data_IF_243886488231
#
_entry.id   IF_243886488231
#
_cell.length_a   1.000
_cell.length_b   1.000
_cell.length_c   1.000
_cell.angle_alpha   90.00
_cell.angle_beta   90.00
_cell.angle_gamma   90.00
#
_symmetry.space_group_name_H-M   'P 1'
#
loop_
_entity.id
_entity.type
_entity.pdbx_description
1 polymer ?
#
# COMPACT_ATOMS: atom_id res chain seq x y z
N UNK A 1 -30.37 11.25 -11.83
CA UNK A 1 -30.11 10.80 -12.56
C UNK A 1 -28.76 9.89 -12.28
N UNK A 2 -29.66 8.68 -12.01
CA UNK A 2 -28.23 7.43 -12.02
C UNK A 2 -27.52 7.15 -12.55
N UNK A 3 -25.82 7.61 -12.48
CA UNK A 3 -25.30 6.77 -13.40
C UNK A 3 -24.73 5.83 -13.32
N UNK A 4 -24.94 4.88 -14.29
CA UNK A 4 -25.30 3.26 -14.71
C UNK A 4 -23.69 2.81 -14.51
N UNK A 5 -23.30 2.38 -13.20
CA UNK A 5 -21.87 1.77 -13.64
C UNK A 5 -21.98 0.72 -14.64
N UNK A 6 -22.24 1.06 -16.22
CA UNK A 6 -21.71 -0.09 -16.92
C UNK A 6 -20.05 0.34 -16.83
N UNK A 7 -19.67 -0.94 -16.32
CA UNK A 7 -18.09 -1.37 -16.76
C UNK A 7 -17.33 -1.29 -18.06
N UNK A 8 -16.35 -1.17 -18.58
CA UNK A 8 -16.01 -1.16 -20.05
C UNK A 8 -16.24 -2.75 -19.84
N UNK A 9 -16.80 -3.61 -20.84
CA UNK A 9 -17.05 -5.09 -20.95
C UNK A 9 -15.70 -5.74 -20.39
N UNK A 10 -15.57 -6.24 -19.19
CA UNK A 10 -14.33 -7.03 -18.89
C UNK A 10 -13.56 -6.47 -18.09
N UNK A 11 -13.86 -5.30 -17.10
CA UNK A 11 -12.97 -5.41 -15.96
C UNK A 11 -13.31 -5.24 -14.83
N UNK A 12 -12.86 -5.73 -13.76
CA UNK A 12 -13.21 -6.39 -12.52
C UNK A 12 -13.60 -4.65 -11.82
N UNK A 13 -14.53 -4.94 -10.66
CA UNK A 13 -14.78 -3.42 -9.60
C UNK A 13 -13.89 -3.57 -8.43
N UNK A 14 -14.12 -2.55 -7.95
CA UNK A 14 -13.26 -2.38 -6.90
C UNK A 14 -13.97 -3.45 -5.66
N UNK A 15 -14.99 -3.90 -5.16
CA UNK A 15 -15.62 -4.94 -4.61
C UNK A 15 -15.73 -6.33 -5.06
N UNK A 16 -14.72 -6.50 -6.16
CA UNK A 16 -14.70 -7.82 -6.46
C UNK A 16 -13.42 -8.44 -6.22
N UNK A 17 -12.99 -10.01 -6.09
CA UNK A 17 -12.35 -10.73 -6.09
C UNK A 17 -11.00 -10.68 -7.07
N UNK A 18 -10.15 -9.73 -6.69
CA UNK A 18 -8.88 -9.62 -8.06
C UNK A 18 -8.05 -10.09 -7.33
N UNK A 19 -7.51 -11.80 -7.03
CA UNK A 19 -6.75 -12.03 -6.88
C UNK A 19 -5.46 -11.79 -7.81
N UNK A 20 -5.19 -11.94 -8.93
CA UNK A 20 -4.05 -11.50 -9.41
C UNK A 20 -3.73 -10.19 -9.43
N UNK A 21 -4.43 -9.31 -9.10
CA UNK A 21 -3.94 -7.80 -9.17
C UNK A 21 -3.07 -7.76 -7.24
N UNK A 22 -3.55 -8.26 -6.45
CA UNK A 22 -3.61 -8.72 -5.08
C UNK A 22 -2.27 -9.70 -4.82
N UNK A 23 -2.05 -10.31 -5.77
CA UNK A 23 -0.72 -11.57 -5.79
C UNK A 23 0.25 -10.29 -6.40
N UNK A 24 -0.29 -9.81 -7.54
CA UNK A 24 0.71 -8.55 -8.50
C UNK A 24 1.25 -7.46 -7.38
N UNK A 25 0.56 -6.89 -6.40
CA UNK A 25 0.67 -6.37 -5.21
C UNK A 25 1.42 -6.70 -4.26
N UNK A 26 1.24 -7.45 -4.09
CA UNK A 26 1.82 -8.16 -2.44
C UNK A 26 3.27 -8.21 -3.47
N UNK A 27 3.74 -9.10 -4.39
CA UNK A 27 5.00 -9.48 -4.62
C UNK A 27 5.88 -7.94 -5.18
N UNK A 28 4.94 -7.06 -5.66
CA UNK A 28 5.76 -5.48 -6.43
C UNK A 28 5.95 -5.33 -5.28
N UNK A 29 5.31 -4.98 -4.38
CA UNK A 29 5.39 -3.73 -3.08
C UNK A 29 7.22 -4.71 -2.15
N UNK A 30 6.58 -5.98 -1.60
CA UNK A 30 7.57 -6.99 -1.23
C UNK A 30 9.26 -6.77 -1.75
N UNK A 31 9.16 -6.76 -3.16
CA UNK A 31 10.20 -6.53 -3.72
C UNK A 31 11.05 -5.31 -3.62
N UNK A 32 9.94 -3.93 -3.47
CA UNK A 32 10.33 -2.77 -2.81
C UNK A 32 11.03 -3.07 -1.42
N UNK A 33 10.43 -3.79 -1.01
CA UNK A 33 11.01 -3.51 0.96
C UNK A 33 11.98 -4.63 0.90
N UNK A 34 12.04 -5.49 -0.26
CA UNK A 34 13.47 -6.45 -0.01
C UNK A 34 14.56 -5.60 -0.81
N UNK A 35 14.36 -4.77 -1.89
CA UNK A 35 15.49 -4.38 -2.47
C UNK A 35 15.76 -2.71 -1.64
N UNK A 36 14.77 -2.32 -0.70
CA UNK A 36 15.36 -0.99 0.36
C UNK A 36 16.01 -1.60 1.59
N UNK A 37 15.65 -3.29 1.86
CA UNK A 37 16.65 -3.64 2.95
C UNK A 37 17.89 -4.55 2.80
N UNK A 38 18.22 -4.91 1.35
CA UNK A 38 19.64 -5.25 0.96
C UNK A 38 20.20 -3.95 -0.19
N UNK A 39 19.66 -2.93 -0.15
CA UNK A 39 20.62 -2.20 -1.12
C UNK A 39 20.55 -0.64 -0.23
N UNK A 40 21.94 0.16 -0.18
CA UNK A 40 22.09 1.31 0.67
C UNK A 40 21.59 2.23 -0.31
N UNK A 41 21.07 3.02 0.87
CA UNK A 41 20.38 4.74 0.09
C UNK A 41 20.12 4.94 -0.90
N UNK A 42 21.06 5.43 -1.51
CA UNK A 42 21.27 6.16 -2.53
C UNK A 42 20.88 5.44 -3.47
N UNK A 43 21.04 3.98 -3.55
CA UNK A 43 20.96 2.98 -5.05
C UNK A 43 19.19 2.78 -4.66
N UNK A 44 18.52 2.79 -3.69
CA UNK A 44 17.36 2.18 -3.50
C UNK A 44 16.46 3.56 -4.01
N UNK A 45 16.60 4.76 -3.48
CA UNK A 45 16.05 5.82 -3.75
C UNK A 45 16.19 6.19 -5.37
N UNK A 46 17.38 6.05 -6.19
CA UNK A 46 17.44 5.91 -7.49
C UNK A 46 17.19 5.32 -8.05
N UNK A 47 16.88 3.81 -7.36
CA UNK A 47 16.04 3.12 -8.43
C UNK A 47 14.45 3.40 -8.23
N UNK A 48 14.25 3.60 -7.31
CA UNK A 48 13.14 4.06 -7.13
C UNK A 48 12.24 5.08 -7.80
N UNK A 49 13.31 6.31 -8.11
CA UNK A 49 13.32 7.71 -8.67
C UNK A 49 13.00 6.93 -10.24
N UNK A 50 13.80 6.25 -10.71
CA UNK A 50 14.07 5.79 -12.10
C UNK A 50 12.47 4.88 -12.68
N UNK A 51 12.22 4.28 -11.74
CA UNK A 51 10.96 3.54 -11.54
C UNK A 51 9.68 4.77 -12.19
N UNK A 52 9.93 5.77 -10.75
CA UNK A 52 8.74 6.77 -10.94
C UNK A 52 8.71 7.30 -12.59
N UNK A 53 10.05 7.86 -12.63
CA UNK A 53 9.92 8.33 -14.25
C UNK A 53 9.67 7.55 -15.51
N UNK A 54 9.99 6.20 -15.17
CA UNK A 54 9.31 4.98 -16.50
C UNK A 54 8.01 5.38 -16.63
N UNK A 55 7.53 4.98 -14.92
CA UNK A 55 6.00 4.29 -14.93
C UNK A 55 4.83 6.04 -14.79
N UNK A 56 5.40 6.79 -14.32
CA UNK A 56 4.29 8.00 -13.83
C UNK A 56 3.95 8.71 -15.52
N UNK A 57 5.04 9.56 -15.81
CA UNK A 57 4.31 10.07 -17.24
C UNK A 57 3.73 9.13 -18.43
N UNK A 58 3.98 7.69 -18.65
CA UNK A 58 3.06 6.59 -19.20
C UNK A 58 1.78 6.84 -19.07
N UNK A 59 1.79 6.81 -17.32
CA UNK A 59 0.13 6.14 -16.84
C UNK A 59 -0.19 8.11 -17.13
N UNK A 60 0.31 9.15 -17.34
CA UNK A 60 -0.17 10.27 -17.63
C UNK A 60 -0.36 10.65 -18.85
N UNK A 61 0.51 9.97 -20.24
CA UNK A 61 0.52 10.50 -21.51
C UNK A 61 -0.99 9.03 -21.78
N UNK A 62 -0.88 8.13 -21.56
CA UNK A 62 -2.18 7.44 -21.37
C UNK A 62 -3.29 7.85 -21.29
N UNK A 63 -3.81 8.86 -20.36
CA UNK A 63 -4.77 9.31 -20.11
C UNK A 63 -5.24 10.40 -21.46
N UNK A 64 -4.00 10.96 -21.97
CA UNK A 64 -4.64 11.91 -23.03
C UNK A 64 -4.71 11.88 -24.65
N UNK A 65 -3.68 10.16 -24.48
CA UNK A 65 -3.70 9.31 -25.51
C UNK A 65 -5.08 7.92 -25.91
N UNK A 66 -6.12 8.02 -26.05
CA UNK A 66 -6.78 6.62 -26.39
C UNK A 66 -6.26 5.34 -27.41
N UNK A 67 -5.30 5.25 -28.30
CA UNK A 67 -4.78 4.84 -28.45
C UNK A 67 -3.56 3.85 -27.57
N UNK A 68 -3.21 4.42 -27.10
CA UNK A 68 -2.20 4.14 -25.91
C UNK A 68 -2.58 3.58 -25.14
N UNK A 69 -4.00 4.21 -24.45
CA UNK A 69 -4.41 3.73 -23.14
C UNK A 69 -5.22 2.44 -23.93
N UNK A 70 -5.77 1.78 -25.23
CA UNK A 70 -6.29 0.40 -25.68
C UNK A 70 -4.63 -0.04 -25.29
N UNK A 71 -4.19 0.42 -26.06
CA UNK A 71 -2.64 -0.62 -26.05
C UNK A 71 -2.44 -1.05 -24.22
N UNK A 72 -2.20 0.05 -23.64
CA UNK A 72 -1.67 -0.53 -22.27
C UNK A 72 -3.06 -1.18 -21.18
N UNK A 73 -4.01 -1.32 -21.43
CA UNK A 73 -5.49 -1.21 -20.74
C UNK A 73 -5.65 -3.16 -21.23
N UNK A 74 -5.24 -3.51 -22.57
CA UNK A 74 -4.68 -5.07 -23.12
C UNK A 74 -4.15 -5.91 -22.15
N UNK A 75 -2.90 -4.94 -22.55
CA UNK A 75 -1.31 -5.16 -21.50
C UNK A 75 -1.42 -5.95 -20.22
N UNK A 76 -2.33 -4.81 -19.27
CA UNK A 76 -2.57 -4.90 -17.96
C UNK A 76 -3.71 -5.35 -17.48
N UNK A 77 -5.10 -6.01 -18.27
CA UNK A 77 -6.22 -6.31 -18.25
C UNK A 77 -6.22 -7.02 -16.83
N UNK A 78 -5.18 -8.28 -16.30
CA UNK A 78 -5.52 -8.99 -15.48
C UNK A 78 -5.56 -8.14 -14.00
N UNK A 79 -4.75 -6.88 -14.08
CA UNK A 79 -4.44 -6.22 -12.78
C UNK A 79 -4.87 -4.76 -12.71
N UNK A 80 -5.38 -4.26 -13.48
CA UNK A 80 -6.36 -2.61 -14.12
C UNK A 80 -8.04 -3.52 -12.84
N UNK A 81 -7.90 -2.28 -12.37
CA UNK A 81 -9.55 -1.99 -12.08
C UNK A 81 -10.40 -0.79 -13.72
N UNK A 82 -11.44 -1.64 -13.22
CA UNK A 82 -12.18 -0.51 -14.00
C UNK A 82 -12.53 1.00 -13.98
N UNK A 83 -12.08 1.60 -12.28
CA UNK A 83 -12.07 3.06 -11.92
C UNK A 83 -10.80 3.27 -12.69
N UNK A 84 -9.79 2.86 -13.07
CA UNK A 84 -8.14 2.92 -13.61
C UNK A 84 -8.48 3.27 -14.98
N UNK A 85 -9.56 2.82 -15.23
CA UNK A 85 -9.54 3.02 -16.88
C UNK A 85 -9.11 4.18 -17.93
N UNK A 86 -9.87 5.29 -16.97
CA UNK A 86 -9.88 7.02 -16.83
C UNK A 86 -9.14 7.37 -15.99
N UNK A 87 -8.19 7.20 -15.21
CA UNK A 87 -7.86 7.65 -14.04
C UNK A 87 -6.03 6.92 -13.92
N UNK A 88 -4.95 7.65 -13.17
CA UNK A 88 -4.11 7.12 -12.84
C UNK A 88 -3.96 5.82 -11.97
N UNK A 89 -3.58 4.84 -12.85
CA UNK A 89 -3.04 3.89 -12.21
C UNK A 89 -3.23 3.94 -10.43
N UNK A 90 -3.18 2.71 -9.93
CA UNK A 90 -2.81 2.54 -8.42
C UNK A 90 -1.12 1.92 -8.70
N UNK A 91 -0.74 1.91 -9.19
CA UNK A 91 0.81 1.76 -9.59
C UNK A 91 1.59 3.02 -9.09
N UNK A 92 0.85 4.22 -9.91
CA UNK A 92 1.35 5.32 -9.95
C UNK A 92 1.43 5.72 -8.29
N UNK A 93 0.27 6.07 -7.98
CA UNK A 93 -0.05 5.78 -6.47
C UNK A 93 0.54 5.45 -5.39
N UNK A 94 1.16 3.95 -5.70
CA UNK A 94 2.34 3.04 -5.22
C UNK A 94 3.64 3.71 -5.03
N UNK A 95 4.06 3.54 -6.24
CA UNK A 95 5.85 4.29 -6.61
C UNK A 95 5.56 5.86 -5.91
N UNK A 96 4.74 6.47 -6.10
CA UNK A 96 4.78 8.09 -5.93
C UNK A 96 5.39 7.70 -4.27
N UNK A 97 3.80 6.99 -3.22
CA UNK A 97 3.70 6.86 -1.98
C UNK A 97 4.97 6.41 -1.50
N UNK A 98 5.23 5.05 -2.36
CA UNK A 98 7.02 4.60 -1.92
C UNK A 98 8.14 5.62 -1.83
N UNK A 99 8.25 6.56 -3.10
CA UNK A 99 9.16 7.39 -2.78
C UNK A 99 9.50 8.81 -1.93
N UNK A 100 7.98 9.22 -1.85
CA UNK A 100 7.88 10.34 -0.48
C UNK A 100 7.91 9.67 0.69
N UNK A 101 8.06 8.61 1.18
CA UNK A 101 8.46 7.79 2.62
C UNK A 101 9.90 7.75 2.46
N UNK A 102 10.27 7.18 1.37
CA UNK A 102 11.52 6.49 1.53
C UNK A 102 12.72 8.23 1.71
N UNK A 103 12.08 9.38 1.18
CA UNK A 103 12.88 10.57 1.26
C UNK A 103 12.29 11.17 2.88
N UNK A 104 11.68 10.88 3.28
CA UNK A 104 11.05 12.09 4.53
C UNK A 104 11.46 11.21 5.72
N UNK A 105 11.66 9.75 5.82
CA UNK A 105 11.31 8.66 7.06
C UNK A 105 12.45 7.98 7.50
N UNK A 106 12.86 7.58 8.65
CA UNK A 106 13.42 6.86 8.87
C UNK A 106 13.44 5.80 8.20
N UNK A 107 14.91 4.94 7.25
CA UNK A 107 14.62 3.68 7.53
C UNK A 107 14.18 2.57 7.47
N UNK A 108 13.81 2.30 8.91
CA UNK A 108 13.11 1.25 9.91
C UNK A 108 11.64 1.69 9.43
N UNK A 109 11.20 2.77 9.68
CA UNK A 109 9.87 3.21 9.23
C UNK A 109 9.69 2.93 7.89
N UNK A 110 10.46 3.20 6.58
CA UNK A 110 9.85 3.00 4.99
C UNK A 110 10.06 1.73 5.00
N UNK A 111 10.76 0.75 5.92
CA UNK A 111 10.82 -1.18 5.85
C UNK A 111 9.34 -1.54 6.17
N UNK A 112 9.01 -1.11 7.41
CA UNK A 112 8.05 -1.98 8.35
C UNK A 112 6.14 -1.25 6.95
N UNK A 113 6.39 0.48 6.77
CA UNK A 113 5.45 0.51 6.14
C UNK A 113 5.21 0.06 4.32
N UNK A 114 6.12 -0.53 4.15
CA UNK A 114 5.96 -1.38 2.80
C UNK A 114 5.85 -2.91 3.01
N UNK A 115 6.02 -3.30 4.42
CA UNK A 115 5.52 -4.85 4.40
C UNK A 115 4.17 -4.21 4.69
N UNK A 116 3.89 -3.25 5.72
CA UNK A 116 2.46 -3.37 6.09
C UNK A 116 1.47 -2.82 4.67
N UNK A 117 2.33 -2.24 3.59
CA UNK A 117 1.58 -1.65 2.37
C UNK A 117 1.35 -3.33 1.28
N UNK A 118 2.21 -4.00 1.48
CA UNK A 118 3.08 -5.39 1.04
C UNK A 118 1.75 -6.50 1.33
N UNK A 119 1.18 -5.87 2.39
CA UNK A 119 0.60 -7.50 2.75
C UNK A 119 -0.56 -7.17 3.71
N UNK A 120 -0.86 -6.06 4.81
CA UNK A 120 -1.67 -5.44 5.60
C UNK A 120 -3.12 -5.21 4.52
N UNK A 121 -2.72 -4.54 3.43
CA UNK A 121 -4.22 -3.61 2.43
C UNK A 121 -4.54 -5.22 1.70
N UNK A 122 -3.77 -5.83 0.94
CA UNK A 122 -4.53 -7.42 0.35
C UNK A 122 -5.26 -7.93 0.95
N UNK A 123 -4.52 -8.56 2.17
CA UNK A 123 -5.04 -9.50 3.14
C UNK A 123 -6.38 -8.69 3.94
N UNK A 124 -6.08 -7.96 4.09
CA UNK A 124 -7.65 -6.60 5.09
C UNK A 124 -8.56 -6.24 4.01
N UNK A 125 -8.15 -6.12 2.55
CA UNK A 125 -9.31 -6.31 1.42
C UNK A 125 -9.79 -7.46 1.22
N UNK A 126 -9.13 -8.98 1.00
CA UNK A 126 -9.27 -10.00 1.03
C UNK A 126 -10.45 -10.74 2.32
N UNK A 127 -9.89 -10.40 3.30
CA UNK A 127 -11.32 -10.60 4.39
C UNK A 127 -12.29 -10.15 4.10
N UNK A 128 -12.28 -8.41 4.03
CA UNK A 128 -13.03 -7.48 3.83
C UNK A 128 -14.30 -8.13 2.50
N UNK A 129 -13.84 -8.22 1.40
CA UNK A 129 -14.60 -8.98 0.77
C UNK A 129 -15.13 -9.71 0.94
N UNK A 130 -14.86 -11.14 1.29
CA UNK A 130 -14.67 -12.16 1.59
C UNK A 130 -16.24 -12.97 2.59
N UNK A 131 -15.69 -12.00 4.41
CA UNK A 131 -16.64 -12.10 5.15
C UNK A 131 -17.04 -10.97 5.67
N UNK A 132 -17.06 -10.07 5.34
CA UNK A 132 -17.04 -8.10 5.67
C UNK A 132 -18.58 -7.93 5.42
N UNK A 133 -19.09 -8.44 6.69
CA UNK A 133 -20.95 -8.05 6.55
C UNK A 133 -20.99 -7.01 7.29
N UNK A 134 -20.03 -5.92 8.38
CA UNK A 134 -20.15 -5.35 8.92
C UNK A 134 -19.56 -4.17 8.64
N UNK A 135 -20.28 -2.90 8.47
CA UNK A 135 -19.65 -1.70 7.69
C UNK A 135 -19.04 -1.09 8.43
N UNK A 136 -17.81 -0.19 8.10
CA UNK A 136 -17.14 0.27 9.19
C UNK A 136 -17.32 1.93 7.95
N UNK A 137 -16.88 2.08 6.91
CA UNK A 137 -16.49 3.29 6.31
C UNK A 137 -16.88 2.74 4.87
N UNK A 138 -17.73 3.54 4.04
CA UNK A 138 -18.19 2.96 2.84
C UNK A 138 -17.69 1.99 2.46
N UNK A 139 -17.04 1.11 1.83
CA UNK A 139 -16.71 -0.30 1.31
C UNK A 139 -16.02 -1.14 2.51
N UNK A 140 -15.13 -0.49 3.42
CA UNK A 140 -14.32 -1.20 4.17
C UNK A 140 -15.41 -1.74 5.69
N UNK A 141 -14.53 -2.55 5.82
CA UNK A 141 -15.67 -3.73 7.11
C UNK A 141 -14.74 -3.49 8.11
N UNK A 142 -15.63 -4.17 9.30
CA UNK A 142 -15.36 -4.59 10.63
C UNK A 142 -13.85 -5.72 10.09
N UNK A 143 -14.20 -7.02 9.95
CA UNK A 143 -13.79 -8.11 9.41
C UNK A 143 -12.53 -7.33 8.64
N UNK A 144 -12.83 -7.06 7.95
CA UNK A 144 -10.99 -6.13 6.85
C UNK A 144 -10.07 -5.88 8.14
N UNK A 145 -11.07 -4.24 8.67
CA UNK A 145 -10.07 -4.06 9.79
C UNK A 145 -9.05 -4.96 10.47
N UNK A 146 -9.84 -5.53 11.23
CA UNK A 146 -9.34 -6.67 12.30
C UNK A 146 -8.40 -7.17 11.50
N UNK A 147 -8.80 -7.73 10.26
CA UNK A 147 -7.65 -8.30 9.74
C UNK A 147 -6.47 -7.69 9.52
N UNK A 148 -6.52 -6.41 9.09
CA UNK A 148 -5.37 -5.61 8.61
C UNK A 148 -4.51 -5.06 10.00
N UNK A 149 -5.49 -4.86 10.73
CA UNK A 149 -5.08 -4.64 12.26
C UNK A 149 -3.79 -6.11 12.79
N UNK A 150 -4.65 -7.00 12.67
CA UNK A 150 -3.63 -8.53 12.99
C UNK A 150 -2.14 -8.70 12.48
N UNK A 151 -2.51 -8.62 10.73
CA UNK A 151 -1.65 -8.53 9.92
C UNK A 151 -0.44 -7.61 10.39
N UNK A 152 -0.65 -6.24 10.67
CA UNK A 152 0.28 -4.87 10.40
C UNK A 152 1.31 -5.13 12.53
N UNK A 153 0.06 -5.91 13.37
CA UNK A 153 0.76 -6.04 14.41
C UNK A 153 1.73 -7.16 14.53
N UNK A 154 1.55 -8.46 13.94
CA UNK A 154 2.13 -9.66 13.72
C UNK A 154 3.67 -9.30 12.74
N UNK A 155 3.28 -8.07 11.63
CA UNK A 155 4.65 -7.45 11.09
C UNK A 155 5.11 -6.62 11.68
N UNK A 156 5.01 -6.11 12.62
CA UNK A 156 5.97 -5.06 13.85
C UNK A 156 6.34 -6.24 14.58
N UNK A 157 5.82 -6.96 15.77
CA UNK A 157 6.58 -7.78 16.33
C UNK A 157 7.74 -8.36 15.13
N UNK A 158 7.52 -8.75 14.08
CA UNK A 158 8.18 -9.98 13.44
C UNK A 158 9.41 -9.08 12.98
N UNK A 159 8.93 -7.72 12.41
CA UNK A 159 10.39 -6.46 12.47
C UNK A 159 10.93 -6.14 13.47
N UNK A 160 10.48 -5.73 14.41
CA UNK A 160 11.38 -5.15 16.07
C UNK A 160 12.14 -6.41 16.43
N UNK A 161 11.49 -7.68 16.05
CA UNK A 161 12.54 -8.93 16.84
C UNK A 161 13.35 -9.53 15.90
N UNK A 162 13.36 -9.35 14.37
CA UNK A 162 14.78 -9.13 13.85
C UNK A 162 15.54 -7.97 14.00
N UNK A 163 15.04 -6.84 14.26
CA UNK A 163 15.73 -5.60 14.68
C UNK A 163 16.66 -5.74 16.44
N UNK A 164 16.33 -6.90 16.61
CA UNK A 164 16.49 -6.92 17.99
C UNK A 164 16.09 -6.27 19.30
N UNK A 165 15.02 -5.81 18.93
CA UNK A 165 14.08 -4.56 19.70
C UNK A 165 13.24 -5.58 20.65
N UNK A 166 13.81 -6.01 21.96
CA UNK A 166 12.87 -6.93 22.69
C UNK A 166 12.03 -5.93 23.80
N UNK A 167 12.74 -4.42 23.93
CA UNK A 167 11.62 -4.36 25.04
C UNK A 167 10.30 -3.73 24.08
N UNK A 168 9.12 -3.39 25.09
CA UNK A 168 8.17 -2.96 24.67
C UNK A 168 7.40 -4.05 23.89
N UNK A 169 8.42 -5.19 23.30
CA UNK A 169 8.25 -5.75 22.24
C UNK A 169 6.49 -5.86 21.71
N UNK A 170 5.36 -6.70 22.68
CA UNK A 170 4.28 -6.57 22.57
C UNK A 170 3.32 -5.25 22.27
N UNK A 171 3.53 -4.48 23.27
CA UNK A 171 2.44 -3.34 23.30
C UNK A 171 3.01 -2.50 21.80
N UNK A 172 3.89 -2.41 21.47
CA UNK A 172 4.62 -1.37 19.91
C UNK A 172 4.02 -2.44 18.78
N UNK A 173 3.86 -3.84 19.25
CA UNK A 173 3.85 -4.53 17.97
C UNK A 173 1.64 -4.33 17.81
N UNK A 174 1.06 -4.20 18.92
CA UNK A 174 -0.11 -3.86 18.79
C UNK A 174 -0.57 -2.90 18.33
N UNK A 175 0.72 -1.02 18.78
CA UNK A 175 -0.17 -0.22 18.61
C UNK A 175 0.70 -0.03 16.97
N UNK A 176 1.59 -1.06 16.71
CA UNK A 176 1.91 -0.79 14.93
C UNK A 176 0.93 -1.23 14.23
N UNK A 177 0.46 -2.38 14.76
CA UNK A 177 -1.02 -2.79 14.46
C UNK A 177 -2.05 -1.99 13.95
N UNK A 178 -2.17 -1.23 14.95
CA UNK A 178 -3.56 -0.24 15.18
C UNK A 178 -3.21 1.15 14.32
N UNK A 179 -2.01 1.25 14.12
CA UNK A 179 -1.46 2.38 13.21
C UNK A 179 -1.62 2.12 11.77
N UNK A 180 -1.37 0.87 11.48
CA UNK A 180 -1.64 0.38 9.92
C UNK A 180 -3.31 0.15 9.60
N UNK A 181 -3.96 -0.30 10.97
CA UNK A 181 -5.39 -0.71 10.41
C UNK A 181 -5.52 0.45 9.91
N UNK A 182 -5.36 1.80 10.94
CA UNK A 182 -6.49 3.25 11.51
C UNK A 182 -5.75 3.89 9.93
N UNK A 183 -4.41 3.99 9.08
CA UNK A 183 -3.96 4.19 7.84
C UNK A 183 -4.77 4.01 6.47
N UNK A 184 -4.77 2.49 6.50
CA UNK A 184 -5.84 2.05 5.60
C UNK A 184 -7.11 2.63 5.35
N UNK A 185 -8.02 2.99 6.93
CA UNK A 185 -9.28 3.41 6.77
C UNK A 185 -9.09 5.24 6.57
N UNK A 186 -8.44 5.63 6.54
CA UNK A 186 -8.50 7.12 6.47
C UNK A 186 -8.87 7.02 4.93
N UNK A 187 -9.59 8.04 4.40
CA UNK A 187 -10.40 8.01 3.26
C UNK A 187 -9.62 9.34 2.79
N UNK A 188 -9.04 9.44 1.86
CA UNK A 188 -8.43 10.50 1.30
C UNK A 188 -9.70 10.31 -0.40
N UNK A 189 -10.56 11.63 -0.65
CA UNK A 189 -11.34 11.51 -1.49
C UNK A 189 -10.72 11.10 -2.81
N UNK A 190 -9.46 11.79 -3.34
CA UNK A 190 -8.70 11.72 -4.71
C UNK A 190 -7.85 10.73 -4.74
N UNK A 191 -7.29 10.18 -3.39
CA UNK A 191 -6.34 9.30 -3.07
C UNK A 191 -6.22 8.28 -3.52
N UNK A 192 -5.33 7.19 -3.80
CA UNK A 192 -5.55 5.85 -3.48
C UNK A 192 -4.93 5.48 -2.29
N UNK A 193 -5.85 4.37 -2.04
CA UNK A 193 -4.84 3.79 -0.46
C UNK A 193 -3.89 3.43 -0.66
N UNK A 194 -2.84 2.94 -1.99
CA UNK A 194 -1.30 2.63 -2.49
C UNK A 194 -0.50 4.04 -1.70
N UNK A 195 -1.09 4.81 -1.85
CA UNK A 195 -0.39 5.93 -1.45
C UNK A 195 -0.54 6.27 -0.11
N UNK A 196 -1.81 6.64 0.17
CA UNK A 196 -2.07 7.02 2.09
C UNK A 196 -1.83 6.25 2.65
N UNK A 197 -2.19 5.10 2.59
CA UNK A 197 -1.52 3.66 4.02
C UNK A 197 -0.03 4.13 4.02
N UNK A 198 0.77 3.40 3.20
CA UNK A 198 2.71 4.07 3.67
C UNK A 198 2.47 4.77 4.17
N UNK A 199 1.64 6.33 3.72
CA UNK A 199 1.95 7.59 4.01
C UNK A 199 1.94 7.75 5.32
N UNK A 200 0.67 7.65 6.02
CA UNK A 200 -0.30 7.41 7.29
C UNK A 200 0.21 6.98 8.14
N UNK A 201 0.57 5.36 7.76
CA UNK A 201 1.10 4.98 8.76
C UNK A 201 2.57 4.67 8.93
N UNK A 202 3.71 5.76 8.00
CA UNK A 202 4.78 6.36 8.23
C UNK A 202 5.07 7.14 9.61
N UNK A 203 4.07 8.16 9.61
CA UNK A 203 3.56 9.38 9.92
C UNK A 203 3.52 8.80 11.66
N UNK A 204 2.44 7.85 11.68
CA UNK A 204 2.50 7.12 13.01
C UNK A 204 3.60 5.92 13.88
N UNK A 205 3.85 5.51 12.53
CA UNK A 205 5.49 4.35 13.06
C UNK A 205 6.16 5.01 13.58
N UNK A 206 6.61 6.67 12.85
CA UNK A 206 7.60 7.52 13.72
C UNK A 206 7.64 7.88 14.94
N UNK A 207 5.66 8.35 14.98
CA UNK A 207 5.36 9.07 16.19
C UNK A 207 5.55 7.65 17.58
N UNK A 208 5.31 6.74 17.51
CA UNK A 208 5.45 5.18 18.33
C UNK A 208 6.84 5.11 18.22
N UNK A 209 7.63 4.80 17.11
CA UNK A 209 9.34 4.91 17.30
C UNK A 209 9.99 6.10 17.93
N UNK A 210 9.26 6.97 17.89
CA UNK A 210 10.02 8.16 18.62
C UNK A 210 9.39 7.99 20.44
N UNK A 211 8.29 8.04 20.46
CA UNK A 211 8.13 7.80 21.69
C UNK A 211 8.51 6.75 23.08
N UNK A 212 8.84 5.71 21.88
CA UNK A 212 9.45 4.30 22.59
C UNK A 212 11.51 4.50 22.44
N UNK A 213 11.63 5.70 21.83
CA UNK A 213 13.26 5.58 21.34
C UNK A 213 14.03 4.47 20.73
N UNK A 214 12.87 4.14 19.45
CA UNK A 214 13.68 2.64 19.20
C UNK A 214 14.36 3.48 17.40
N UNK A 215 14.17 4.59 17.05
CA UNK A 215 15.32 5.46 15.82
C UNK A 215 17.15 4.72 15.93
N UNK A 216 17.33 4.61 17.04
CA UNK A 216 18.46 3.97 17.03
C UNK A 216 19.19 2.63 16.78
N UNK A 217 17.52 2.01 16.72
CA UNK A 217 18.15 0.53 16.31
C UNK A 217 17.84 0.28 14.35
N UNK A 218 17.65 1.39 14.20
CA UNK A 218 17.27 1.34 12.30
C UNK A 218 18.29 2.28 11.35
N UNK A 219 19.37 2.73 12.11
CA UNK A 219 20.02 3.45 11.50
C UNK A 219 21.07 2.75 10.48
#
# INVERSE_FOLDING_TARGET
MTESNVTPSGFKNRSDLHVARKVWHMCGVFTLFCGWMLFPYWLSVTLLAIACIAFIPADIMRQTNPALNRQLLKAFRPIMRSTEVNKLAGTTYLLSGALVIALIFNPGVVALSLLFLAFADPLASYVGIKYGKDKIFGHKSVQGFIAGFLVCATLTGLFLTYNRVGEHLLIVSLLGGLVGALAELIPISKLDDNFTMPVFSSIGLTILFYFFGFFTYFN
#
